data_IF_938403088601
#
_entry.id   IF_938403088601
#
_cell.length_a   1.000
_cell.length_b   1.000
_cell.length_c   1.000
_cell.angle_alpha   90.00
_cell.angle_beta   90.00
_cell.angle_gamma   90.00
#
_symmetry.space_group_name_H-M   'P 1'
#
loop_
_entity.id
_entity.type
_entity.pdbx_description
1 polymer ?
#
# COMPACT_ATOMS: atom_id res chain seq x y z
N UNK A 1 -2.87 -6.56 -23.53
CA UNK A 1 -3.23 -6.09 -22.04
C UNK A 1 -2.28 -6.33 -21.36
N UNK A 2 -2.36 -4.91 -20.17
CA UNK A 2 -0.91 -4.07 -19.88
C UNK A 2 -1.23 -5.69 -18.89
N UNK A 3 -0.26 -6.14 -18.52
CA UNK A 3 0.04 -6.96 -17.24
C UNK A 3 1.00 -5.70 -16.34
N UNK A 4 -0.49 -5.40 -15.22
CA UNK A 4 -0.47 -4.32 -14.27
C UNK A 4 0.66 -5.10 -12.98
N UNK A 5 1.30 -5.01 -13.38
CA UNK A 5 3.04 -5.36 -12.15
C UNK A 5 3.28 -4.29 -10.73
N UNK A 6 3.65 -4.73 -10.12
CA UNK A 6 4.27 -4.17 -8.70
C UNK A 6 5.72 -3.58 -9.24
N UNK A 7 6.05 -2.22 -9.09
CA UNK A 7 7.30 -2.03 -9.89
C UNK A 7 7.80 -1.49 -8.08
N UNK A 8 7.32 -0.67 -7.01
CA UNK A 8 7.75 -0.78 -6.05
C UNK A 8 6.92 -0.55 -4.64
N UNK A 9 7.30 -0.93 -3.89
CA UNK A 9 6.48 -1.40 -2.37
C UNK A 9 7.09 -1.24 -1.32
N UNK A 10 6.48 -0.58 -0.29
CA UNK A 10 7.18 -0.72 0.91
C UNK A 10 6.47 0.69 2.00
N UNK A 11 6.54 0.37 3.18
CA UNK A 11 6.23 1.59 4.01
C UNK A 11 6.64 3.19 4.49
N UNK A 12 5.43 3.59 4.14
CA UNK A 12 5.54 5.31 4.29
C UNK A 12 4.74 5.37 5.41
N UNK A 13 5.43 6.63 5.74
CA UNK A 13 4.17 7.63 6.60
C UNK A 13 3.36 8.60 5.92
N UNK A 14 2.21 8.11 5.97
CA UNK A 14 1.14 8.97 5.20
C UNK A 14 0.40 10.12 6.21
N UNK A 15 0.57 11.08 5.78
CA UNK A 15 -0.11 12.39 6.38
C UNK A 15 -1.76 12.15 6.12
N UNK A 16 -2.39 11.91 7.34
CA UNK A 16 -4.13 11.81 6.91
C UNK A 16 -4.72 12.76 6.25
N UNK A 17 -5.74 12.67 5.85
CA UNK A 17 -6.64 13.96 4.95
C UNK A 17 -7.63 14.84 6.00
N UNK A 18 -7.96 14.01 6.69
CA UNK A 18 -8.86 14.75 7.72
C UNK A 18 -8.11 15.27 9.28
N UNK A 19 -7.32 13.89 9.70
CA UNK A 19 -7.06 14.28 10.87
C UNK A 19 -5.26 14.49 10.56
N UNK A 20 -4.76 15.55 10.67
CA UNK A 20 -3.18 15.74 10.55
C UNK A 20 -2.11 15.21 10.97
N UNK A 21 -2.57 13.39 11.25
CA UNK A 21 -1.70 12.73 11.80
C UNK A 21 -0.57 12.13 10.90
N UNK A 22 0.54 11.88 11.26
CA UNK A 22 1.71 10.86 10.42
C UNK A 22 1.25 9.33 11.11
N UNK A 23 0.59 8.30 10.01
CA UNK A 23 0.29 6.97 9.66
C UNK A 23 0.82 6.06 9.13
N UNK A 24 1.80 5.27 9.87
CA UNK A 24 2.47 4.38 8.85
C UNK A 24 1.47 3.03 7.65
N UNK A 25 1.59 3.35 6.51
CA UNK A 25 1.27 2.47 5.36
C UNK A 25 1.91 1.78 4.55
N UNK A 26 1.45 1.02 4.10
CA UNK A 26 1.92 -0.21 2.99
C UNK A 26 1.61 0.06 1.68
N UNK A 27 2.52 0.93 0.67
CA UNK A 27 2.19 0.87 -0.37
C UNK A 27 2.65 0.37 -1.28
N UNK A 28 1.73 0.35 -2.34
CA UNK A 28 2.10 -0.54 -3.82
C UNK A 28 2.22 0.56 -4.50
N UNK A 29 2.72 0.85 -5.23
CA UNK A 29 3.78 0.96 -6.72
C UNK A 29 3.52 0.35 -8.02
N UNK A 30 2.13 0.77 -8.96
CA UNK A 30 1.93 -0.24 -9.86
C UNK A 30 2.46 0.65 -11.41
N UNK A 31 3.18 -0.41 -12.60
CA UNK A 31 3.26 0.44 -13.66
C UNK A 31 2.52 0.74 -14.51
N UNK A 32 1.05 0.64 -14.15
CA UNK A 32 0.01 1.59 -14.76
C UNK A 32 -0.10 3.27 -14.05
N UNK A 33 0.56 3.29 -12.91
CA UNK A 33 0.44 4.68 -12.44
C UNK A 33 -0.25 4.53 -10.91
N UNK A 34 -0.92 3.42 -10.97
CA UNK A 34 -1.76 2.95 -9.48
C UNK A 34 -0.76 3.11 -8.01
N UNK A 35 -1.11 3.83 -7.13
CA UNK A 35 -0.54 4.03 -5.96
C UNK A 35 -1.78 4.14 -5.30
N UNK A 36 -1.61 2.95 -4.06
CA UNK A 36 -2.08 2.55 -3.33
C UNK A 36 -1.72 2.28 -2.17
N UNK A 37 -2.12 2.79 -0.41
CA UNK A 37 -2.08 2.48 0.46
C UNK A 37 -2.56 1.83 1.35
N UNK A 38 -2.39 0.63 1.98
CA UNK A 38 -2.68 -0.39 3.14
C UNK A 38 -2.64 0.22 4.57
N UNK A 39 -3.73 0.21 5.19
CA UNK A 39 -3.47 -0.19 7.04
C UNK A 39 -2.24 -1.37 7.41
N UNK A 40 -2.24 -2.61 6.96
CA UNK A 40 -1.00 -3.51 6.80
C UNK A 40 -0.64 -4.26 5.44
N UNK A 41 0.77 -5.23 5.48
CA UNK A 41 0.70 -5.62 4.52
C UNK A 41 0.01 -6.47 3.55
N UNK A 42 -1.08 -6.71 2.57
CA UNK A 42 -1.90 -7.72 2.38
C UNK A 42 -1.43 -9.08 2.66
N UNK A 43 -0.44 -9.42 1.98
CA UNK A 43 0.28 -10.55 2.36
C UNK A 43 0.51 -11.49 3.51
N UNK A 44 0.21 -10.16 4.59
CA UNK A 44 0.29 -10.40 6.01
C UNK A 44 -0.84 -10.91 6.77
N UNK A 45 -2.08 -10.19 6.07
CA UNK A 45 -3.07 -10.73 6.10
C UNK A 45 -3.97 -12.01 6.21
N UNK A 46 -3.27 -12.35 4.76
CA UNK A 46 -3.64 -13.85 4.34
C UNK A 46 -3.15 -14.85 4.98
N UNK A 47 -2.02 -14.80 5.45
CA UNK A 47 -1.71 -15.41 6.62
C UNK A 47 -1.92 -15.75 7.78
N UNK A 48 -2.78 -14.58 8.40
CA UNK A 48 -3.38 -15.20 9.56
C UNK A 48 -4.49 -15.46 9.51
N UNK A 49 -5.24 -15.14 8.60
CA UNK A 49 -6.76 -16.45 7.85
C UNK A 49 -6.64 -17.78 7.66
N UNK A 50 -5.28 -18.04 7.95
CA UNK A 50 -5.30 -19.61 7.12
C UNK A 50 -4.71 -20.49 8.66
#
# INVERSE_FOLDING_TARGET
MNDVAIVKEGWLHKRGEYIKTWRPRYFLLKNDGTFIGYKERPQDVDQRES
#
